data_IF_575583709075
#
_entry.id   IF_575583709075
#
_cell.length_a   1.000
_cell.length_b   1.000
_cell.length_c   1.000
_cell.angle_alpha   90.00
_cell.angle_beta   90.00
_cell.angle_gamma   90.00
#
_symmetry.space_group_name_H-M   'P 1'
#
loop_
_entity.id
_entity.type
_entity.pdbx_description
1 polymer ?
#
# COMPACT_ATOMS: atom_id res chain seq x y z
N UNK A 1 -44.60 -5.18 3.62
CA UNK A 1 -43.49 -4.19 4.75
C UNK A 1 -41.96 -4.67 4.07
N UNK A 2 -41.75 -3.15 2.84
CA UNK A 2 -40.81 -3.86 2.11
C UNK A 2 -39.75 -2.61 3.37
N UNK A 3 -38.91 -3.17 3.72
CA UNK A 3 -37.83 -2.06 4.02
C UNK A 3 -37.08 -1.37 3.10
N UNK A 4 -37.28 -0.21 3.40
CA UNK A 4 -36.00 0.69 2.15
C UNK A 4 -34.39 0.11 3.10
N UNK A 5 -34.34 -0.38 1.94
CA UNK A 5 -32.54 -0.40 2.19
C UNK A 5 -32.43 0.39 2.13
N UNK A 6 -31.11 0.91 3.38
CA UNK A 6 -30.61 2.02 3.45
C UNK A 6 -29.87 2.57 2.15
N UNK A 7 -30.01 3.70 1.60
CA UNK A 7 -29.46 3.72 0.34
C UNK A 7 -27.67 3.73 0.53
N UNK A 8 -27.25 2.58 -0.44
CA UNK A 8 -25.54 2.45 -0.20
C UNK A 8 -25.50 3.59 -0.11
N UNK A 9 -23.96 4.10 0.68
CA UNK A 9 -23.70 5.92 0.70
C UNK A 9 -23.13 5.57 -0.83
N UNK A 10 -23.36 6.91 -1.22
CA UNK A 10 -22.83 7.01 -2.94
C UNK A 10 -21.22 7.50 -2.88
N UNK A 11 -20.39 5.76 -3.31
CA UNK A 11 -19.38 5.81 -3.60
C UNK A 11 -19.32 6.59 -4.59
N UNK A 12 -18.18 7.62 -4.41
CA UNK A 12 -17.37 8.58 -5.45
C UNK A 12 -16.76 7.20 -6.20
N UNK A 13 -17.17 7.12 -7.53
CA UNK A 13 -16.91 6.47 -8.62
C UNK A 13 -15.38 7.04 -8.81
N UNK A 14 -14.33 7.32 -8.21
CA UNK A 14 -12.90 7.56 -7.83
C UNK A 14 -11.99 6.35 -8.71
N UNK A 15 -11.21 7.23 -9.74
CA UNK A 15 -10.07 6.14 -10.43
C UNK A 15 -9.24 5.56 -9.02
N UNK A 16 -8.60 4.61 -8.85
CA UNK A 16 -8.27 3.94 -8.11
C UNK A 16 -6.49 4.86 -8.33
N UNK A 17 -6.02 5.37 -9.45
CA UNK A 17 -5.31 6.50 -9.30
C UNK A 17 -5.26 8.04 -9.57
N UNK A 18 -6.90 8.10 -8.77
CA UNK A 18 -7.28 9.18 -9.36
C UNK A 18 -6.33 10.67 -7.94
N UNK A 19 -5.94 9.94 -6.87
CA UNK A 19 -5.50 10.91 -6.02
C UNK A 19 -3.71 11.62 -7.32
N UNK A 20 -3.01 12.64 -6.57
CA UNK A 20 -1.70 12.59 -6.90
C UNK A 20 -0.56 12.00 -6.51
N UNK A 21 -1.32 11.13 -5.38
CA UNK A 21 -0.04 9.82 -4.65
C UNK A 21 -0.31 8.73 -5.07
N UNK A 22 -1.56 8.32 -5.74
CA UNK A 22 -1.68 7.14 -5.84
C UNK A 22 -0.54 6.53 -6.70
N UNK A 23 -0.19 6.99 -7.56
CA UNK A 23 1.15 6.51 -8.29
C UNK A 23 2.84 6.20 -7.24
N UNK A 24 2.87 7.10 -6.49
CA UNK A 24 3.56 6.99 -5.45
C UNK A 24 3.48 5.71 -4.39
N UNK A 25 2.03 5.48 -3.91
CA UNK A 25 2.16 4.63 -2.96
C UNK A 25 1.60 3.05 -3.99
N UNK A 26 1.31 3.53 -5.15
CA UNK A 26 1.31 1.66 -5.93
C UNK A 26 3.11 1.08 -6.01
N UNK A 27 3.74 1.99 -6.56
CA UNK A 27 5.04 1.93 -6.22
C UNK A 27 5.72 1.82 -5.09
N UNK A 28 5.31 2.07 -3.82
CA UNK A 28 5.84 1.97 -2.29
C UNK A 28 5.08 0.81 -2.44
N UNK A 29 3.89 0.06 -2.12
CA UNK A 29 3.44 -1.06 -2.06
C UNK A 29 4.16 -2.11 -2.72
N UNK A 30 4.49 -1.99 -4.02
CA UNK A 30 5.18 -2.83 -4.80
C UNK A 30 6.64 -3.21 -4.54
N UNK A 31 7.38 -2.19 -3.94
CA UNK A 31 8.56 -2.62 -3.28
C UNK A 31 8.60 -3.12 -2.06
N UNK A 32 7.64 -2.70 -1.11
CA UNK A 32 7.58 -3.92 -0.25
C UNK A 32 6.93 -5.11 -0.03
N UNK A 33 6.52 -5.40 -1.60
CA UNK A 33 6.10 -6.62 -1.43
C UNK A 33 7.11 -7.02 -2.03
N UNK A 34 8.08 -6.33 -3.30
CA UNK A 34 9.56 -6.90 -3.33
C UNK A 34 10.61 -7.41 -1.84
N UNK A 35 10.64 -6.68 -1.39
CA UNK A 35 11.57 -6.29 -0.05
C UNK A 35 11.11 -7.39 1.20
N UNK A 36 9.68 -8.11 1.54
CA UNK A 36 9.33 -8.84 1.85
C UNK A 36 8.93 -10.26 1.64
N UNK A 37 8.07 -10.46 0.62
CA UNK A 37 7.74 -11.07 -0.14
C UNK A 37 9.26 -12.15 -0.89
N UNK A 38 10.80 -11.47 -0.98
CA UNK A 38 12.00 -11.83 -1.76
C UNK A 38 12.71 -13.01 -0.49
N UNK A 39 12.33 -14.05 -0.54
CA UNK A 39 13.45 -14.55 0.80
C UNK A 39 14.96 -14.98 0.78
N UNK A 40 15.26 -14.38 -0.74
CA UNK A 40 16.85 -13.86 -1.17
C UNK A 40 16.87 -12.29 -0.64
N UNK A 41 16.42 -11.79 -0.68
CA UNK A 41 16.84 -10.27 0.33
C UNK A 41 16.65 -10.75 2.28
N UNK A 42 15.53 -11.54 2.61
CA UNK A 42 15.69 -11.49 4.03
C UNK A 42 17.14 -12.91 4.42
N UNK A 43 17.82 -13.01 3.34
CA UNK A 43 19.09 -13.83 3.60
C UNK A 43 20.56 -13.03 3.74
N UNK A 44 19.96 -11.62 3.47
CA UNK A 44 21.28 -10.64 3.89
C UNK A 44 21.07 -9.56 4.77
N UNK A 45 21.63 -10.61 6.21
CA UNK A 45 21.71 -9.15 7.62
C UNK A 45 22.26 -7.90 6.90
N UNK A 46 21.02 -6.97 6.93
CA UNK A 46 21.10 -5.33 6.45
C UNK A 46 22.30 -5.47 7.33
N UNK A 47 23.66 -4.83 7.23
CA UNK A 47 24.69 -4.34 7.67
C UNK A 47 24.32 -3.08 8.12
N UNK A 48 23.62 -2.76 9.63
CA UNK A 48 23.08 -1.21 10.09
C UNK A 48 24.44 -1.13 10.85
N UNK A 49 25.47 0.24 10.39
CA UNK A 49 26.09 0.87 10.64
C UNK A 49 25.72 1.59 12.04
N UNK A 50 26.46 2.03 12.88
CA UNK A 50 26.21 2.36 14.15
C UNK A 50 26.17 4.10 13.55
N UNK A 51 25.68 5.54 14.36
CA UNK A 51 25.44 6.13 13.89
C UNK A 51 26.84 6.69 14.65
N UNK A 52 27.71 7.39 14.12
CA UNK A 52 28.39 7.88 15.25
C UNK A 52 27.98 8.70 15.69
N UNK A 53 28.26 9.27 17.22
CA UNK A 53 27.62 10.50 18.00
C UNK A 53 28.69 11.62 17.70
#
# INVERSE_FOLDING_TARGET
>A
MFKATPNPPETENVSPYESNDSKKFHDAANRALDHYLNPSALKSPVARKPSTM
#
